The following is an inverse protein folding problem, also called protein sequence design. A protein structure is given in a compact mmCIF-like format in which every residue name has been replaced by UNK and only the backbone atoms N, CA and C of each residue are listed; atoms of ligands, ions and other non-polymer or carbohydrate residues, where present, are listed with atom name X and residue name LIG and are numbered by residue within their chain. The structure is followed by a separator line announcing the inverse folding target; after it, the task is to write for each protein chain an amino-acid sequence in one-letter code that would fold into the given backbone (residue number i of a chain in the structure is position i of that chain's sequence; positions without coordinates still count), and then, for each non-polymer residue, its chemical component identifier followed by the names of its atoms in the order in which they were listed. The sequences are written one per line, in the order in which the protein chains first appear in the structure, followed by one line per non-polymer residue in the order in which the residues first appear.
data_IF_406793284068
#
_entry.id   IF_406793284068
#
_cell.length_a   1.000
_cell.length_b   1.000
_cell.length_c   1.000
_cell.angle_alpha   90.00
_cell.angle_beta   90.00
_cell.angle_gamma   90.00
#
_symmetry.space_group_name_H-M   'P 1'
#
loop_
_entity.id
_entity.type
_entity.pdbx_description
1 polymer ?
#
# COMPACT_ATOMS: atom_id res chain seq x y z
N UNK A 1 9.04 -60.60 13.37
CA UNK A 1 9.22 -59.05 13.49
C UNK A 1 10.53 -58.95 12.74
N UNK A 2 10.52 -57.03 12.35
CA UNK A 2 11.99 -56.81 11.92
C UNK A 2 12.70 -57.16 10.19
N UNK A 3 11.98 -55.81 9.47
CA UNK A 3 12.93 -55.95 7.45
C UNK A 3 11.82 -55.30 6.98
N UNK A 4 10.79 -54.40 7.51
CA UNK A 4 10.46 -53.15 6.73
C UNK A 4 10.29 -52.18 7.35
N UNK A 5 11.63 -51.71 7.53
CA UNK A 5 12.14 -50.01 7.40
C UNK A 5 13.68 -49.71 7.37
N UNK A 6 13.61 -49.82 6.37
CA UNK A 6 14.89 -48.89 5.00
C UNK A 6 14.06 -48.62 4.00
N UNK A 7 13.22 -48.44 3.31
CA UNK A 7 13.03 -47.50 1.77
C UNK A 7 11.92 -46.46 2.35
N UNK A 8 11.51 -46.17 3.73
CA UNK A 8 10.61 -44.56 3.79
C UNK A 8 11.80 -43.68 4.09
N UNK A 9 12.65 -43.65 4.59
CA UNK A 9 13.99 -42.61 4.87
C UNK A 9 14.53 -42.06 3.43
N UNK A 10 14.88 -43.02 2.25
CA UNK A 10 15.26 -42.66 1.03
C UNK A 10 14.50 -41.52 0.12
N UNK A 11 13.14 -42.06 0.37
CA UNK A 11 12.18 -40.72 -0.22
C UNK A 11 12.16 -39.58 0.53
N UNK A 12 12.36 -39.11 1.40
CA UNK A 12 12.82 -38.27 2.11
C UNK A 12 13.43 -37.24 1.78
N UNK A 13 14.58 -37.17 1.38
CA UNK A 13 15.33 -36.77 1.44
C UNK A 13 15.36 -35.69 0.05
N UNK A 14 14.34 -36.13 -0.92
CA UNK A 14 14.09 -35.29 -2.33
C UNK A 14 13.01 -34.17 -1.99
N UNK A 15 12.44 -33.71 -0.56
CA UNK A 15 11.32 -33.19 -0.47
C UNK A 15 11.90 -31.79 0.61
N UNK A 16 13.02 -30.41 -0.10
CA UNK A 16 12.85 -29.32 0.31
C UNK A 16 13.93 -28.40 0.02
N UNK A 17 14.13 -27.43 -0.46
CA UNK A 17 13.10 -26.49 -0.99
C UNK A 17 13.74 -25.76 -2.40
N UNK A 18 12.70 -25.66 -3.33
CA UNK A 18 12.76 -25.04 -4.18
C UNK A 18 13.17 -23.66 -4.23
N UNK A 19 13.80 -23.30 -3.05
CA UNK A 19 13.97 -21.69 -3.35
C UNK A 19 15.61 -21.84 -3.30
N UNK A 20 16.24 -21.48 -3.81
CA UNK A 20 17.72 -21.49 -4.13
C UNK A 20 18.09 -20.00 -3.90
N UNK A 21 17.34 -19.20 -4.07
CA UNK A 21 17.77 -17.61 -3.89
C UNK A 21 16.86 -17.04 -3.40
N UNK A 22 17.33 -16.33 -2.24
CA UNK A 22 16.51 -15.40 -1.36
C UNK A 22 17.62 -14.27 -1.07
N UNK A 23 17.44 -12.99 -1.61
CA UNK A 23 17.81 -11.55 -1.38
C UNK A 23 17.17 -10.10 -0.70
N UNK A 24 17.56 -10.22 -0.15
CA UNK A 24 16.78 -8.89 0.76
C UNK A 24 17.49 -7.39 0.33
N UNK A 25 16.85 -6.52 -0.55
CA UNK A 25 16.94 -5.53 -1.04
C UNK A 25 16.27 -4.49 -0.59
N UNK A 26 15.69 -4.35 0.82
CA UNK A 26 15.14 -3.10 1.10
C UNK A 26 15.39 -2.00 1.10
N UNK A 27 16.70 -1.93 1.79
CA UNK A 27 18.02 -0.62 1.91
C UNK A 27 18.71 -0.43 0.70
N UNK A 28 18.46 -0.94 -0.56
CA UNK A 28 19.54 -0.80 -1.33
C UNK A 28 19.41 0.51 -2.01
N UNK A 29 20.51 1.81 -1.83
CA UNK A 29 20.00 3.20 -2.65
C UNK A 29 20.17 3.20 -3.71
N UNK A 30 20.65 1.99 -4.90
CA UNK A 30 19.79 2.42 -6.26
C UNK A 30 18.57 1.86 -6.58
N UNK A 31 17.72 0.94 -5.53
CA UNK A 31 16.30 0.54 -5.64
C UNK A 31 15.25 1.34 -6.28
N UNK A 32 15.41 3.15 -5.75
CA UNK A 32 14.64 3.60 -6.05
C UNK A 32 14.04 4.10 -7.89
N UNK A 33 15.02 4.01 -8.82
CA UNK A 33 15.08 3.98 -10.25
C UNK A 33 14.66 3.24 -10.66
N UNK A 34 13.94 1.83 -9.76
CA UNK A 34 13.94 0.72 -10.45
C UNK A 34 12.12 0.00 -10.02
N UNK A 35 11.47 -0.30 -10.59
CA UNK A 35 9.55 -1.22 -10.56
C UNK A 35 9.56 -2.23 -10.44
N UNK A 36 10.89 -3.38 -10.40
CA UNK A 36 11.00 -4.23 -10.52
C UNK A 36 11.97 -5.57 -11.43
N UNK A 37 12.28 -6.66 -11.00
CA UNK A 37 13.27 -6.73 -11.96
C UNK A 37 13.09 -8.36 -11.97
N UNK A 38 13.42 -9.02 -13.20
CA UNK A 38 13.18 -10.45 -13.41
C UNK A 38 14.30 -10.34 -14.87
N UNK A 39 14.90 -11.93 -14.30
CA UNK A 39 16.32 -12.21 -15.16
C UNK A 39 16.36 -14.02 -15.67
N UNK A 40 16.58 -14.54 -16.29
CA UNK A 40 16.18 -15.41 -16.84
C UNK A 40 18.11 -15.80 -16.49
N UNK A 41 18.27 -17.39 -16.04
CA UNK A 41 19.58 -18.02 -15.97
C UNK A 41 19.28 -19.08 -16.72
N UNK A 42 19.82 -19.00 -18.31
CA UNK A 42 20.55 -20.40 -18.97
C UNK A 42 21.66 -21.00 -17.95
N UNK A 43 21.75 -22.88 -18.23
CA UNK A 43 20.94 -23.16 -19.57
C UNK A 43 19.85 -24.36 -18.46
N UNK A 44 19.43 -23.45 -17.51
CA UNK A 44 18.01 -24.39 -16.66
C UNK A 44 16.84 -23.23 -16.82
N UNK A 45 15.73 -23.69 -16.31
CA UNK A 45 14.27 -22.86 -15.59
C UNK A 45 14.43 -22.21 -14.81
N UNK A 46 15.90 -21.50 -14.58
CA UNK A 46 15.91 -20.44 -13.20
C UNK A 46 15.50 -18.99 -13.66
N UNK A 47 14.49 -18.65 -13.13
CA UNK A 47 14.57 -16.91 -12.85
C UNK A 47 14.02 -16.97 -11.65
N UNK A 48 15.12 -15.42 -11.76
CA UNK A 48 15.03 -14.27 -10.49
C UNK A 48 14.30 -13.14 -10.63
N UNK A 49 13.25 -13.17 -9.50
CA UNK A 49 12.08 -11.52 -9.49
C UNK A 49 12.19 -11.01 -8.68
N UNK A 50 12.21 -9.89 -8.74
CA UNK A 50 11.64 -8.82 -7.45
C UNK A 50 10.50 -9.28 -7.10
N UNK A 51 10.11 -9.29 -6.11
CA UNK A 51 9.27 -9.50 -5.20
C UNK A 51 8.77 -8.42 -3.74
N UNK A 52 7.91 -7.86 -3.98
CA UNK A 52 7.11 -6.98 -3.04
C UNK A 52 6.49 -7.46 -1.78
N UNK A 53 6.88 -7.57 -0.96
CA UNK A 53 6.30 -8.24 0.33
C UNK A 53 5.12 -7.20 1.01
N UNK A 54 4.16 -7.62 1.26
CA UNK A 54 2.95 -6.13 1.64
C UNK A 54 3.67 -6.00 3.22
N UNK A 55 4.65 -6.09 3.97
CA UNK A 55 5.00 -5.75 4.97
C UNK A 55 6.42 -4.80 4.89
N UNK A 56 6.30 -4.05 3.35
CA UNK A 56 7.45 -3.32 3.34
C UNK A 56 9.04 -3.46 2.91
N UNK A 57 8.79 -4.89 2.99
CA UNK A 57 10.17 -6.11 3.04
C UNK A 57 10.08 -6.11 1.15
N UNK A 58 11.54 -6.17 0.46
CA UNK A 58 12.05 -6.20 -0.75
C UNK A 58 13.00 -7.35 -1.04
N UNK A 59 12.61 -8.52 -1.74
CA UNK A 59 13.48 -9.69 -2.04
C UNK A 59 13.75 -9.69 -3.53
N UNK A 60 14.29 -10.24 -4.19
CA UNK A 60 14.55 -11.38 -4.71
C UNK A 60 14.46 -12.55 -4.71
N UNK A 61 13.64 -13.20 -5.54
CA UNK A 61 13.41 -15.07 -5.24
C UNK A 61 13.98 -15.62 -6.79
N UNK A 62 14.28 -16.72 -6.21
CA UNK A 62 14.37 -17.83 -7.43
C UNK A 62 13.24 -18.41 -7.80
N UNK A 63 12.54 -18.67 -8.80
CA UNK A 63 11.66 -19.26 -9.43
C UNK A 63 12.23 -20.56 -10.42
N UNK A 64 11.31 -21.79 -10.15
CA UNK A 64 12.25 -22.87 -10.97
C UNK A 64 13.27 -23.61 -10.08
N UNK A 65 14.88 -24.18 -11.27
CA UNK A 65 15.74 -24.53 -10.54
C UNK A 65 16.81 -23.77 -10.96
N UNK A 66 17.14 -23.01 -9.81
CA UNK A 66 18.03 -22.09 -9.27
C UNK A 66 19.03 -23.07 -8.60
N UNK A 67 19.80 -23.80 -8.65
CA UNK A 67 20.94 -25.10 -8.01
C UNK A 67 22.02 -24.22 -8.22
N UNK A 68 22.37 -23.72 -9.52
CA UNK A 68 23.47 -23.40 -10.44
C UNK A 68 23.75 -22.00 -10.72
N UNK A 69 22.64 -21.10 -9.77
CA UNK A 69 22.66 -19.57 -9.54
C UNK A 69 23.01 -19.20 -8.24
N UNK A 70 24.06 -18.84 -7.69
CA UNK A 70 24.32 -18.14 -6.48
C UNK A 70 24.61 -17.26 -6.14
N UNK A 71 23.30 -16.72 -5.01
CA UNK A 71 22.79 -15.71 -4.62
C UNK A 71 23.74 -14.32 -4.64
N UNK A 72 25.44 -14.50 -4.45
CA UNK A 72 26.51 -13.41 -5.26
C UNK A 72 26.17 -13.36 -6.44
N UNK A 73 26.36 -14.02 -7.50
CA UNK A 73 25.96 -14.06 -8.85
C UNK A 73 24.86 -13.12 -9.34
N UNK A 74 23.34 -13.51 -8.70
CA UNK A 74 22.02 -12.93 -8.21
C UNK A 74 22.05 -11.57 -8.19
N UNK A 75 22.53 -11.06 -6.77
CA UNK A 75 23.31 -9.96 -6.54
C UNK A 75 24.07 -8.76 -7.34
N UNK A 76 24.67 -9.36 -7.35
CA UNK A 76 25.93 -8.64 -8.52
C UNK A 76 25.11 -8.14 -9.80
N UNK A 77 24.60 -9.15 -10.60
CA UNK A 77 23.82 -9.02 -11.52
C UNK A 77 22.62 -8.11 -11.73
N UNK A 78 21.99 -7.86 -10.13
CA UNK A 78 20.69 -6.84 -10.21
C UNK A 78 21.36 -5.34 -9.97
N UNK A 79 22.63 -5.85 -8.90
CA UNK A 79 23.61 -4.46 -8.96
C UNK A 79 23.64 -3.67 -10.02
N UNK A 80 24.55 -4.52 -11.04
CA UNK A 80 24.90 -4.07 -12.49
C UNK A 80 23.77 -3.37 -13.13
N UNK A 81 22.32 -3.96 -12.96
CA UNK A 81 21.25 -3.59 -14.07
C UNK A 81 21.31 -2.16 -13.03
N UNK A 82 20.53 -2.33 -12.02
CA UNK A 82 20.35 -1.26 -11.12
C UNK A 82 21.47 -0.05 -11.48
N UNK A 83 22.63 -0.01 -11.42
CA UNK A 83 23.70 1.14 -12.03
C UNK A 83 23.52 1.44 -13.22
N UNK A 84 23.42 0.72 -13.97
CA UNK A 84 22.53 0.67 -16.02
C UNK A 84 21.77 1.54 -15.63
N UNK A 85 20.40 0.94 -14.92
CA UNK A 85 19.13 1.77 -15.49
C UNK A 85 19.65 3.52 -14.83
N UNK A 86 20.08 3.53 -13.48
CA UNK A 86 20.50 5.01 -13.07
C UNK A 86 21.05 5.74 -13.77
N UNK A 87 22.89 5.16 -14.73
CA UNK A 87 23.18 6.23 -15.34
C UNK A 87 23.04 6.08 -16.66
N UNK A 88 21.43 5.42 -17.16
CA UNK A 88 20.76 5.90 -18.39
C UNK A 88 19.33 6.86 -18.50
N UNK A 89 19.31 6.71 -16.90
CA UNK A 89 17.65 7.48 -16.57
C UNK A 89 18.04 8.81 -16.34
N UNK A 90 16.98 9.86 -16.74
CA UNK A 90 17.39 11.00 -16.27
C UNK A 90 16.85 11.11 -14.93
N UNK A 91 17.08 10.87 -13.57
CA UNK A 91 16.92 10.47 -12.27
C UNK A 91 15.88 11.66 -12.03
N UNK A 92 16.60 12.35 -12.16
CA UNK A 92 15.31 13.53 -11.30
C UNK A 92 14.11 13.72 -11.74
N UNK A 93 13.35 13.66 -13.15
CA UNK A 93 12.32 13.36 -13.68
C UNK A 93 11.90 12.53 -12.93
N UNK A 94 11.91 10.77 -12.40
CA UNK A 94 11.73 9.67 -12.10
C UNK A 94 10.76 10.28 -10.41
N UNK A 95 12.24 10.33 -9.89
CA UNK A 95 12.11 11.03 -8.56
C UNK A 95 10.95 11.59 -7.95
N UNK A 96 11.04 13.25 -8.56
CA UNK A 96 9.78 13.80 -8.85
C UNK A 96 8.93 13.44 -8.81
N UNK A 97 8.24 12.89 -10.28
CA UNK A 97 7.18 12.04 -10.21
C UNK A 97 6.77 11.56 -9.29
N UNK A 98 7.61 10.53 -8.47
CA UNK A 98 7.11 9.83 -7.42
C UNK A 98 6.85 10.42 -6.31
N UNK A 99 7.75 11.24 -6.13
CA UNK A 99 7.00 12.47 -5.14
C UNK A 99 5.56 12.77 -5.42
N UNK A 100 5.60 13.51 -6.73
CA UNK A 100 3.99 13.88 -7.14
C UNK A 100 3.15 13.01 -6.86
N UNK A 101 3.26 11.73 -7.42
CA UNK A 101 2.42 10.84 -6.94
C UNK A 101 1.70 10.66 -5.89
N UNK A 102 2.96 10.09 -4.95
CA UNK A 102 3.02 10.13 -3.40
C UNK A 102 2.07 10.89 -2.75
N UNK A 103 2.48 11.89 -2.64
CA UNK A 103 1.57 13.27 -2.73
C UNK A 103 0.28 13.62 -2.96
N UNK A 104 0.14 13.14 -4.54
CA UNK A 104 -1.22 12.80 -5.18
C UNK A 104 -2.09 11.38 -4.41
N UNK A 105 -1.65 10.79 -4.04
CA UNK A 105 -1.98 9.82 -3.65
C UNK A 105 -2.61 10.20 -1.85
N UNK A 106 -1.60 10.46 -1.49
CA UNK A 106 -2.14 11.01 0.43
C UNK A 106 -2.90 12.21 0.57
N UNK A 107 -2.72 12.95 -0.65
CA UNK A 107 -3.95 14.07 -0.69
C UNK A 107 -5.62 13.54 -0.88
N UNK A 108 -4.95 12.47 -1.98
CA UNK A 108 -7.11 12.07 -2.73
C UNK A 108 -6.97 11.10 -1.12
N UNK A 109 -6.28 10.30 -0.44
CA UNK A 109 -6.45 9.13 1.08
C UNK A 109 -6.98 10.36 1.99
N UNK A 110 -6.13 11.37 2.10
CA UNK A 110 -6.55 12.11 3.01
C UNK A 110 -8.26 13.16 2.47
N UNK A 111 -8.71 13.02 1.48
CA UNK A 111 -9.57 13.90 1.22
C UNK A 111 -10.82 12.62 1.28
N UNK A 112 -10.36 11.36 0.83
CA UNK A 112 -11.70 10.21 1.24
C UNK A 112 -11.84 9.57 2.65
N UNK A 113 -10.93 10.20 3.68
CA UNK A 113 -11.07 9.86 5.17
C UNK A 113 -12.57 10.30 5.26
N UNK A 114 -13.48 9.37 6.11
CA UNK A 114 -14.07 9.68 6.87
C UNK A 114 -14.18 10.64 8.26
N UNK A 115 -14.55 11.55 8.46
CA UNK A 115 -14.04 12.47 9.64
C UNK A 115 -15.73 11.93 10.33
N UNK A 116 -15.31 12.32 11.78
CA UNK A 116 -16.69 12.08 13.13
C UNK A 116 -16.60 13.02 13.81
N UNK A 117 -17.95 13.93 14.25
CA UNK A 117 -17.87 14.46 15.73
C UNK A 117 -18.87 13.83 16.64
N UNK A 118 -18.44 13.53 17.44
CA UNK A 118 -19.52 13.31 18.51
C UNK A 118 -20.10 14.17 19.45
N UNK A 119 -21.60 14.01 19.71
CA UNK A 119 -22.31 14.87 20.38
C UNK A 119 -23.29 14.13 21.26
N UNK A 120 -23.62 14.74 22.33
CA UNK A 120 -24.91 14.48 23.40
C UNK A 120 -25.94 13.90 22.49
N UNK A 121 -26.24 14.20 21.04
CA UNK A 121 -27.27 13.40 20.39
C UNK A 121 -26.97 12.89 19.53
N UNK A 122 -25.70 12.11 19.53
CA UNK A 122 -25.22 11.30 18.46
C UNK A 122 -24.11 11.69 17.61
N UNK A 123 -23.48 10.96 16.65
CA UNK A 123 -21.91 11.16 15.58
C UNK A 123 -22.53 11.68 14.63
N UNK A 124 -22.13 13.10 14.48
CA UNK A 124 -22.29 13.13 12.71
C UNK A 124 -20.80 12.71 12.07
N UNK A 125 -21.29 12.26 10.78
CA UNK A 125 -20.56 11.49 9.65
C UNK A 125 -20.21 12.76 8.60
N UNK A 126 -19.11 13.48 8.45
CA UNK A 126 -18.70 14.15 7.23
C UNK A 126 -18.07 13.33 6.33
N UNK A 127 -19.22 12.82 5.54
CA UNK A 127 -18.72 12.17 3.97
C UNK A 127 -17.97 12.81 3.33
N UNK A 128 -16.65 12.34 2.51
CA UNK A 128 -16.25 12.97 1.43
C UNK A 128 -17.14 12.68 -0.29
N UNK A 129 -18.29 12.14 -0.12
CA UNK A 129 -19.87 12.60 -0.83
C UNK A 129 -20.02 13.65 -1.36
N UNK A 130 -19.78 14.07 -2.38
CA UNK A 130 -20.49 15.24 -2.96
C UNK A 130 -21.91 15.62 -3.05
N UNK A 131 -22.16 16.67 -2.29
CA UNK A 131 -24.21 16.69 -2.07
C UNK A 131 -24.30 17.06 -4.28
N UNK A 132 -25.05 16.42 -4.25
CA UNK A 132 -25.90 16.81 -5.86
C UNK A 132 -26.36 17.52 -6.16
N UNK A 133 -26.34 18.59 -6.16
CA UNK A 133 -27.36 19.77 -5.98
C UNK A 133 -26.62 20.91 -4.87
N UNK A 134 -25.56 21.00 -4.34
CA UNK A 134 -24.49 21.83 -3.91
C UNK A 134 -23.06 22.02 -3.99
N UNK A 135 -23.02 22.55 -4.93
CA UNK A 135 -21.57 22.78 -5.65
C UNK A 135 -20.24 22.84 -4.40
N UNK A 136 -19.24 22.21 -4.72
CA UNK A 136 -18.25 22.03 -3.06
C UNK A 136 -18.99 21.99 -1.85
N UNK A 137 -19.90 21.60 -1.85
CA UNK A 137 -20.11 20.91 -0.62
C UNK A 137 -20.35 19.71 -0.98
N UNK A 138 -20.03 18.54 0.47
CA UNK A 138 -20.71 17.52 0.87
C UNK A 138 -21.42 16.93 1.38
N UNK A 139 -22.21 15.59 1.79
CA UNK A 139 -23.09 15.14 2.19
C UNK A 139 -22.71 14.45 4.09
N UNK A 140 -23.46 15.55 4.88
CA UNK A 140 -23.00 15.23 6.31
C UNK A 140 -24.78 14.06 6.61
N UNK A 141 -23.91 13.05 7.18
CA UNK A 141 -24.92 12.27 7.89
C UNK A 141 -24.89 12.26 9.61
N UNK A 142 -25.76 11.36 9.98
CA UNK A 142 -25.85 11.45 11.52
C UNK A 142 -25.99 10.02 12.20
N UNK A 143 -25.62 9.59 12.70
CA UNK A 143 -25.87 7.94 13.68
C UNK A 143 -26.94 8.47 14.81
N UNK A 144 -27.49 8.10 15.14
CA UNK A 144 -28.62 7.84 16.24
C UNK A 144 -28.27 6.88 17.35
N UNK A 145 -27.49 7.15 18.38
CA UNK A 145 -27.86 6.00 19.38
C UNK A 145 -29.02 5.70 20.12
N UNK A 146 -28.98 4.41 19.41
CA UNK A 146 -30.39 3.96 19.56
C UNK A 146 -30.67 2.28 19.20
N UNK A 147 -28.74 1.63 19.37
CA UNK A 147 -29.09 0.03 18.82
C UNK A 147 -29.27 -0.58 17.61
N UNK A 148 -29.61 0.21 16.67
CA UNK A 148 -29.26 -0.20 15.10
C UNK A 148 -29.24 1.20 14.34
N UNK A 149 -27.83 1.06 13.79
CA UNK A 149 -27.11 2.33 13.03
C UNK A 149 -28.30 2.83 11.86
N UNK A 150 -29.12 3.77 12.55
CA UNK A 150 -30.14 4.47 11.86
C UNK A 150 -29.30 6.03 11.52
N UNK A 151 -28.84 5.87 10.45
CA UNK A 151 -28.41 6.69 9.57
C UNK A 151 -29.42 7.85 8.77
N UNK A 152 -29.20 8.90 9.42
CA UNK A 152 -29.99 10.12 8.86
C UNK A 152 -29.28 11.20 7.96
N UNK A 153 -30.04 11.68 7.38
CA UNK A 153 -28.74 12.66 6.55
C UNK A 153 -29.30 14.12 7.40
N UNK A 154 -28.43 14.54 7.49
CA UNK A 154 -28.45 15.47 8.90
C UNK A 154 -28.01 16.54 7.94
N UNK A 155 -27.49 17.31 6.82
CA UNK A 155 -27.16 18.16 6.33
C UNK A 155 -26.27 18.19 5.22
N UNK A 156 -25.35 19.31 5.12
CA UNK A 156 -24.03 19.50 4.36
C UNK A 156 -22.92 20.04 4.64
N UNK A 157 -21.39 19.34 4.42
CA UNK A 157 -20.58 19.98 5.09
C UNK A 157 -19.12 20.53 3.62
N UNK A 158 -18.60 21.93 4.11
CA UNK A 158 -17.46 21.93 3.46
C UNK A 158 -16.51 22.60 4.27
N UNK A 159 -15.27 22.15 3.26
CA UNK A 159 -13.88 22.45 4.02
C UNK A 159 -13.47 24.20 3.63
N UNK A 160 -13.39 25.22 4.89
CA UNK A 160 -12.90 26.71 4.66
C UNK A 160 -11.63 26.34 3.92
N UNK A 161 -11.17 27.41 3.17
CA UNK A 161 -9.66 27.78 2.62
C UNK A 161 -8.96 27.83 3.81
N UNK A 162 -9.19 28.18 5.55
CA UNK A 162 -8.55 27.70 6.56
C UNK A 162 -8.08 26.66 7.07
N UNK A 163 -8.79 25.57 6.09
CA UNK A 163 -9.15 24.26 6.74
C UNK A 163 -9.94 24.17 8.22
N UNK A 164 -11.03 25.05 8.24
CA UNK A 164 -11.87 25.02 9.17
C UNK A 164 -13.36 23.92 8.53
N UNK A 165 -14.35 23.62 9.24
CA UNK A 165 -15.26 22.80 8.73
C UNK A 165 -16.50 23.50 8.70
N UNK A 166 -17.31 23.76 8.01
CA UNK A 166 -18.55 24.50 8.18
C UNK A 166 -19.82 23.42 7.69
N UNK A 167 -20.90 23.29 8.64
CA UNK A 167 -22.14 22.41 8.77
C UNK A 167 -22.84 23.34 8.42
N UNK A 168 -23.73 22.62 7.64
CA UNK A 168 -25.23 22.92 7.26
C UNK A 168 -26.27 22.49 7.73
N UNK A 169 -27.12 22.52 8.70
CA UNK A 169 -27.98 21.75 8.80
C UNK A 169 -29.43 22.16 8.33
N UNK A 170 -29.09 23.00 7.01
CA UNK A 170 -30.92 23.25 6.48
C UNK A 170 -31.06 24.45 7.05
N UNK A 171 -31.14 24.70 8.49
CA UNK A 171 -31.94 25.30 9.16
C UNK A 171 -30.98 26.91 9.98
N UNK A 172 -29.78 26.26 10.11
CA UNK A 172 -28.73 27.09 10.52
C UNK A 172 -27.54 26.06 9.75
N UNK A 173 -26.33 27.17 9.84
CA UNK A 173 -25.08 26.82 9.55
C UNK A 173 -24.19 27.40 10.95
N UNK A 174 -23.34 26.69 11.00
CA UNK A 174 -22.35 26.69 12.19
C UNK A 174 -20.51 26.30 11.84
N UNK A 175 -19.67 27.02 12.28
CA UNK A 175 -18.18 26.23 12.46
C UNK A 175 -18.06 25.33 12.94
N UNK A 176 -17.82 23.94 12.57
CA UNK A 176 -17.22 22.57 13.30
C UNK A 176 -16.02 23.60 14.26
N UNK A 177 -15.42 23.06 14.81
CA UNK A 177 -13.78 23.23 15.55
C UNK A 177 -13.32 22.07 15.02
N UNK A 178 -12.29 21.91 14.19
CA UNK A 178 -11.36 20.43 13.97
C UNK A 178 -10.99 19.98 14.87
N UNK A 179 -10.57 20.55 16.15
CA UNK A 179 -10.31 20.12 17.32
C UNK A 179 -10.87 18.67 18.15
N UNK A 180 -12.15 19.31 17.62
CA UNK A 180 -13.35 18.25 18.01
C UNK A 180 -13.90 17.11 16.78
N UNK A 181 -13.37 17.26 15.91
CA UNK A 181 -13.36 16.33 14.88
C UNK A 181 -11.84 15.44 14.93
N UNK A 182 -12.22 14.10 14.48
CA UNK A 182 -11.69 12.66 14.15
C UNK A 182 -11.57 12.27 13.21
N UNK A 183 -10.80 11.53 12.73
CA UNK A 183 -11.23 10.25 12.14
C UNK A 183 -12.11 9.44 12.47
N UNK A 184 -12.80 8.56 11.94
CA UNK A 184 -14.09 7.53 11.61
C UNK A 184 -12.81 6.41 11.56
#
# INVERSE_FOLDING_TARGET
MKTKLAIAALLAAFVAPSVAVEIDITDDPNKEFFIGYRMEYPPSDCEVIWFASQWQREYLMGMGNCDHVSNDRAYRDIIKTMKSVKSRSNAANFADYRREVDAKIKAETKKNQLRCLDTHSGTYLFLPAKAPNKPDWFILDKLHNGGRLNVSAAGYWQETKDGNLIADFGINTVNVNMANVYEC
#
